data_IF_931338178342
#
_entry.id   IF_931338178342
#
_cell.length_a   1.000
_cell.length_b   1.000
_cell.length_c   1.000
_cell.angle_alpha   90.00
_cell.angle_beta   90.00
_cell.angle_gamma   90.00
#
_symmetry.space_group_name_H-M   'P 1'
#
loop_
_entity.id
_entity.type
_entity.pdbx_description
1 polymer ?
#
# COMPACT_ATOMS: atom_id res chain seq x y z
N UNK A 1 -3.20 -17.28 52.93
CA UNK A 1 -2.11 -18.29 53.42
C UNK A 1 -1.48 -18.50 52.17
N UNK A 2 0.05 -17.50 52.02
CA UNK A 2 0.98 -18.28 51.10
C UNK A 2 0.86 -18.40 49.90
N UNK A 3 1.69 -17.65 48.70
CA UNK A 3 3.05 -16.90 48.32
C UNK A 3 2.66 -15.91 47.28
N UNK A 4 3.18 -14.85 46.73
CA UNK A 4 4.59 -14.51 47.05
C UNK A 4 5.56 -15.15 45.98
N UNK A 5 5.40 -15.17 45.06
CA UNK A 5 6.61 -15.54 43.84
C UNK A 5 7.07 -14.32 42.74
N UNK A 6 7.65 -13.17 43.00
CA UNK A 6 8.94 -12.74 42.57
C UNK A 6 9.25 -13.48 41.01
N UNK A 7 9.00 -12.71 40.12
CA UNK A 7 10.11 -12.24 38.90
C UNK A 7 11.02 -10.84 38.97
N UNK A 8 11.96 -11.31 39.78
CA UNK A 8 13.09 -10.50 40.26
C UNK A 8 13.93 -9.70 38.48
N UNK A 9 13.66 -8.47 38.36
CA UNK A 9 14.49 -8.11 37.61
C UNK A 9 15.88 -8.41 37.89
N UNK A 10 16.36 -9.44 37.10
CA UNK A 10 17.85 -9.16 36.49
C UNK A 10 18.50 -8.48 35.79
N UNK A 11 18.53 -7.28 35.79
CA UNK A 11 19.74 -6.31 35.43
C UNK A 11 20.91 -6.88 35.32
N UNK A 12 21.94 -7.45 34.73
CA UNK A 12 22.49 -7.64 34.38
C UNK A 12 23.30 -6.47 33.96
N UNK A 13 23.88 -5.70 34.61
CA UNK A 13 25.19 -5.00 34.17
C UNK A 13 26.48 -5.84 34.30
N UNK A 14 26.81 -6.13 33.01
CA UNK A 14 28.10 -6.69 32.70
C UNK A 14 29.28 -5.83 32.78
N UNK A 15 29.78 -5.17 34.08
CA UNK A 15 30.83 -4.67 34.28
C UNK A 15 31.90 -5.24 33.46
N UNK A 16 32.42 -5.11 32.02
CA UNK A 16 34.15 -5.37 31.62
C UNK A 16 35.01 -4.33 31.07
N UNK A 17 35.81 -3.95 32.08
CA UNK A 17 36.64 -3.56 32.23
C UNK A 17 37.18 -2.71 31.38
N UNK A 18 37.15 -1.00 31.32
CA UNK A 18 38.03 0.38 30.52
C UNK A 18 39.09 -0.29 30.84
N UNK A 19 39.78 -0.90 29.49
CA UNK A 19 41.10 -0.79 29.35
C UNK A 19 41.12 0.59 27.92
N UNK A 20 41.75 1.58 28.74
CA UNK A 20 42.50 2.54 27.51
C UNK A 20 43.38 2.49 27.02
N UNK A 21 43.55 2.51 25.91
CA UNK A 21 45.03 2.24 24.90
C UNK A 21 44.54 2.68 23.45
N UNK A 22 45.48 3.96 23.23
CA UNK A 22 44.68 4.53 21.89
C UNK A 22 45.13 3.64 20.92
N UNK A 23 44.11 4.65 19.64
CA UNK A 23 45.03 4.28 18.11
C UNK A 23 43.60 4.33 17.05
N UNK A 24 43.33 5.27 16.86
CA UNK A 24 42.25 5.18 15.58
C UNK A 24 42.39 3.89 15.00
N UNK A 25 40.85 4.05 14.12
CA UNK A 25 40.44 3.45 13.19
C UNK A 25 39.22 2.94 12.75
N UNK A 26 38.56 3.72 11.86
CA UNK A 26 37.30 3.20 11.34
C UNK A 26 36.00 2.44 12.14
N UNK A 27 35.03 3.71 11.90
CA UNK A 27 33.79 3.42 11.83
C UNK A 27 33.59 2.79 10.31
N UNK A 28 32.46 2.09 10.49
CA UNK A 28 31.55 1.05 8.94
C UNK A 28 31.72 -0.70 9.01
N UNK A 29 30.76 -1.32 9.25
CA UNK A 29 30.11 -1.49 8.39
C UNK A 29 28.75 -2.39 9.04
N UNK A 30 27.69 -1.57 9.22
CA UNK A 30 26.33 -1.73 9.37
C UNK A 30 26.29 -2.07 8.25
N UNK A 31 26.30 -3.44 7.30
CA UNK A 31 25.27 -3.66 6.33
C UNK A 31 24.32 -4.29 6.64
N UNK A 32 23.08 -3.05 7.12
CA UNK A 32 21.84 -3.51 6.54
C UNK A 32 21.77 -4.10 5.49
N UNK A 33 21.19 -5.53 5.11
CA UNK A 33 20.15 -5.87 4.02
C UNK A 33 19.52 -5.01 3.86
N UNK A 34 19.70 -4.34 2.43
CA UNK A 34 18.91 -3.64 1.71
C UNK A 34 18.73 -4.44 0.53
N UNK A 35 16.76 -5.17 0.96
CA UNK A 35 16.29 -6.08 0.13
C UNK A 35 15.98 -4.76 -1.10
N UNK A 36 16.80 -5.29 -2.04
CA UNK A 36 16.69 -5.09 -3.33
C UNK A 36 15.25 -4.98 -4.39
N UNK A 37 14.61 -4.32 -3.85
CA UNK A 37 13.41 -4.01 -4.68
C UNK A 37 13.83 -2.61 -5.78
N UNK A 38 13.80 -3.08 -7.19
CA UNK A 38 14.36 -1.88 -7.77
C UNK A 38 13.65 -0.88 -8.34
N UNK A 39 12.54 -0.56 -7.42
CA UNK A 39 11.24 0.73 -7.32
C UNK A 39 10.92 0.75 -6.21
N UNK A 40 11.11 2.16 -5.91
CA UNK A 40 10.39 2.58 -4.64
C UNK A 40 9.09 2.20 -4.53
N UNK A 41 9.05 1.90 -3.04
CA UNK A 41 7.66 1.40 -2.68
C UNK A 41 6.79 2.56 -1.47
N UNK A 42 5.49 3.16 -2.39
CA UNK A 42 5.10 4.24 -1.68
C UNK A 42 3.79 3.70 -0.74
N UNK A 43 3.59 4.03 0.17
CA UNK A 43 1.93 3.49 1.33
C UNK A 43 1.35 4.44 0.78
N UNK A 44 0.31 3.79 0.15
CA UNK A 44 -0.85 5.25 -0.48
C UNK A 44 -2.04 4.76 0.37
N UNK A 45 -2.74 5.92 1.16
CA UNK A 45 -4.19 5.30 1.78
C UNK A 45 -4.92 6.61 0.82
N UNK A 46 -6.33 6.03 0.94
CA UNK A 46 -7.30 7.30 0.37
C UNK A 46 -8.70 7.11 0.40
N UNK A 47 -9.69 7.59 -0.44
CA UNK A 47 -10.80 7.23 -0.42
C UNK A 47 -11.55 7.47 -1.69
N UNK A 48 -12.55 6.42 -1.90
CA UNK A 48 -13.22 6.40 -2.97
C UNK A 48 -14.87 6.86 -2.50
N UNK A 49 -15.19 8.03 -3.28
CA UNK A 49 -16.63 8.01 -3.61
C UNK A 49 -17.69 8.29 -4.67
N UNK A 50 -18.58 8.41 -4.82
CA UNK A 50 -18.88 9.31 -6.25
C UNK A 50 -18.58 10.48 -6.15
N UNK A 51 -19.07 10.90 -7.41
CA UNK A 51 -18.55 12.64 -8.18
C UNK A 51 -19.42 13.53 -7.05
N UNK A 52 -20.97 12.95 -6.51
CA UNK A 52 -21.94 13.81 -5.59
C UNK A 52 -21.59 13.30 -3.99
N UNK A 53 -20.33 12.64 -3.55
CA UNK A 53 -20.32 12.10 -2.46
C UNK A 53 -21.11 11.00 -1.78
N UNK A 54 -21.71 10.44 -2.64
CA UNK A 54 -22.35 9.04 -2.04
C UNK A 54 -21.76 7.88 -1.84
N UNK A 55 -21.65 7.30 -1.30
CA UNK A 55 -20.52 6.02 -1.07
C UNK A 55 -21.53 4.81 -2.20
N UNK A 56 -20.48 4.12 -3.03
CA UNK A 56 -20.50 2.85 -3.69
C UNK A 56 -21.41 1.94 -3.44
N UNK A 57 -22.60 1.33 -3.79
CA UNK A 57 -22.91 0.36 -3.31
C UNK A 57 -22.81 -0.36 -3.81
N UNK A 58 -21.94 -1.82 -2.92
CA UNK A 58 -20.96 -2.89 -3.67
C UNK A 58 -20.96 -3.57 -2.19
N UNK A 59 -20.66 -4.78 -2.40
CA UNK A 59 -19.60 -5.58 -1.31
C UNK A 59 -18.39 -5.71 -1.51
N UNK A 60 -17.88 -5.38 -2.12
CA UNK A 60 -16.49 -5.72 -2.30
C UNK A 60 -16.35 -4.56 -3.55
N UNK A 61 -15.13 -3.64 -2.99
CA UNK A 61 -14.70 -2.42 -4.13
C UNK A 61 -12.76 -3.03 -4.38
N UNK A 62 -12.64 -3.23 -5.42
CA UNK A 62 -11.04 -3.22 -5.64
C UNK A 62 -10.58 -2.45 -6.58
N UNK A 63 -9.75 -1.75 -6.24
CA UNK A 63 -8.56 -0.72 -6.73
C UNK A 63 -7.19 -1.50 -7.43
N UNK A 64 -7.49 -1.35 -8.72
CA UNK A 64 -6.35 -1.93 -9.22
C UNK A 64 -5.21 -0.56 -10.03
N UNK A 65 -4.22 -0.84 -9.39
CA UNK A 65 -3.73 0.50 -10.16
C UNK A 65 -2.16 -0.09 -10.78
N UNK A 66 -2.42 0.34 -12.07
CA UNK A 66 -1.27 0.14 -13.62
C UNK A 66 -0.33 1.10 -13.70
N UNK A 67 0.71 0.71 -13.30
CA UNK A 67 1.98 2.15 -13.44
C UNK A 67 2.15 2.20 -14.88
N UNK A 68 1.93 3.44 -15.22
CA UNK A 68 2.58 3.89 -16.52
C UNK A 68 4.33 4.26 -16.29
N UNK A 69 4.78 3.89 -15.73
CA UNK A 69 6.74 3.90 -15.19
C UNK A 69 7.08 2.68 -16.66
N UNK A 70 7.93 3.26 -17.47
CA UNK A 70 8.33 2.70 -18.43
C UNK A 70 9.30 1.20 -17.89
N UNK A 71 9.79 0.50 -18.45
CA UNK A 71 10.23 -0.76 -17.54
C UNK A 71 11.66 -0.66 -18.07
N UNK A 72 12.54 -0.74 -16.10
CA UNK A 72 13.61 -0.61 -16.43
C UNK A 72 14.34 -1.62 -17.34
N UNK A 73 13.60 -3.07 -17.46
CA UNK A 73 14.51 -3.68 -18.66
C UNK A 73 13.50 -4.77 -18.99
N UNK A 74 13.79 -5.20 -20.07
CA UNK A 74 12.67 -6.36 -20.42
C UNK A 74 12.53 -7.47 -20.08
N UNK A 75 12.95 -7.61 -18.24
CA UNK A 75 13.00 -8.35 -17.39
C UNK A 75 12.25 -8.05 -16.21
N UNK A 76 11.89 -6.67 -15.85
CA UNK A 76 11.81 -6.05 -15.31
C UNK A 76 10.71 -4.76 -15.29
N UNK A 77 9.23 -5.63 -15.42
CA UNK A 77 8.20 -5.07 -15.41
C UNK A 77 6.89 -4.46 -14.42
N UNK A 78 7.06 -3.35 -14.18
CA UNK A 78 6.39 -2.73 -12.85
C UNK A 78 4.96 -3.45 -12.87
N UNK A 79 5.05 -4.31 -11.89
CA UNK A 79 3.67 -4.76 -11.15
C UNK A 79 2.02 -4.10 -10.97
N UNK A 80 1.32 -4.40 -11.15
CA UNK A 80 0.02 -4.22 -11.14
C UNK A 80 -0.26 -4.31 -9.29
N UNK A 81 -0.54 -2.90 -8.76
CA UNK A 81 -0.81 -2.68 -7.55
C UNK A 81 -2.18 -3.30 -7.28
N UNK A 82 -3.08 -3.86 -5.78
CA UNK A 82 -4.33 -3.54 -5.66
C UNK A 82 -4.32 -3.07 -4.41
N UNK A 83 -5.68 -2.33 -4.29
CA UNK A 83 -6.16 -1.88 -3.17
C UNK A 83 -7.49 -2.49 -2.84
N UNK A 84 -7.94 -2.37 -1.83
CA UNK A 84 -8.97 -3.30 -0.63
C UNK A 84 -9.61 -1.99 -0.27
N UNK A 85 -10.72 -1.59 -1.13
CA UNK A 85 -11.25 -0.71 -0.38
C UNK A 85 -12.86 -1.21 0.46
N UNK A 86 -12.70 -0.27 1.67
CA UNK A 86 -13.55 -0.43 2.63
C UNK A 86 -15.53 -0.06 2.32
N UNK A 87 -15.91 -0.66 1.62
CA UNK A 87 -17.36 -0.40 1.31
C UNK A 87 -18.52 0.53 2.51
N UNK A 88 -18.16 0.12 3.72
CA UNK A 88 -18.81 0.92 4.55
C UNK A 88 -18.13 2.39 4.89
N UNK A 89 -17.16 2.64 4.50
CA UNK A 89 -16.43 4.16 4.79
C UNK A 89 -16.23 4.53 3.29
N UNK A 90 -15.87 3.79 2.19
CA UNK A 90 -15.49 4.03 1.01
C UNK A 90 -14.02 4.27 1.33
N UNK A 91 -13.08 4.28 2.18
CA UNK A 91 -11.69 4.29 2.39
C UNK A 91 -11.11 3.23 2.37
N UNK A 92 -9.79 3.63 1.97
CA UNK A 92 -8.54 2.16 2.21
C UNK A 92 -7.49 2.65 2.54
N UNK A 93 -6.80 1.81 3.24
CA UNK A 93 -5.69 1.97 4.37
C UNK A 93 -4.26 1.62 3.63
N UNK A 94 -4.39 0.79 2.75
CA UNK A 94 -3.17 0.23 2.34
C UNK A 94 -2.99 -0.54 0.93
N UNK A 95 -2.03 -0.29 -0.23
CA UNK A 95 -1.93 -0.84 -1.23
C UNK A 95 -1.08 -2.19 -1.39
N UNK A 96 -1.06 -3.21 -2.16
CA UNK A 96 -0.45 -4.57 -2.22
C UNK A 96 0.24 -4.50 -3.90
N UNK A 97 1.29 -4.89 -3.96
CA UNK A 97 2.04 -4.91 -5.01
C UNK A 97 2.81 -6.11 -5.02
N UNK A 98 3.78 -6.63 -4.03
CA UNK A 98 4.23 -7.89 -3.57
C UNK A 98 4.42 -8.81 -2.49
N UNK A 99 3.95 -8.05 -1.31
CA UNK A 99 3.66 -8.55 0.07
C UNK A 99 2.64 -8.06 0.48
N UNK A 100 1.61 -7.85 1.08
CA UNK A 100 0.70 -7.98 1.93
C UNK A 100 1.12 -6.11 2.65
N UNK A 101 0.45 -4.98 2.38
CA UNK A 101 0.91 -3.82 2.42
C UNK A 101 2.47 -3.30 1.89
N UNK A 102 2.70 -3.49 1.21
CA UNK A 102 3.61 -3.53 0.89
C UNK A 102 4.19 -1.91 -0.23
N UNK A 103 3.04 -1.59 -0.44
CA UNK A 103 2.57 -0.42 -1.00
C UNK A 103 2.57 -0.27 -2.90
N UNK A 104 2.55 0.51 -3.54
CA UNK A 104 2.26 0.70 -4.64
C UNK A 104 4.03 1.52 -5.57
N UNK A 105 4.02 1.41 -6.32
CA UNK A 105 5.49 1.90 -6.82
C UNK A 105 5.78 3.42 -6.79
N UNK A 106 6.30 4.17 -7.08
CA UNK A 106 6.38 5.36 -6.83
C UNK A 106 6.02 5.57 -8.31
N UNK A 107 4.99 6.97 -8.55
CA UNK A 107 4.99 7.46 -9.70
C UNK A 107 3.65 7.28 -10.24
N UNK A 108 3.34 7.26 -11.86
CA UNK A 108 2.03 7.81 -12.41
C UNK A 108 1.75 6.38 -12.33
N UNK A 109 0.18 6.10 -12.07
CA UNK A 109 -0.51 4.99 -12.06
C UNK A 109 -2.04 5.26 -12.48
N UNK A 110 -2.29 4.50 -13.51
CA UNK A 110 -3.67 4.36 -13.93
C UNK A 110 -4.77 3.57 -12.76
N UNK A 111 -5.46 4.33 -12.72
CA UNK A 111 -6.94 3.37 -11.79
C UNK A 111 -7.88 2.86 -12.57
N UNK A 112 -8.18 1.50 -12.24
CA UNK A 112 -8.66 0.80 -12.42
C UNK A 112 -9.87 0.38 -10.90
N UNK A 113 -11.24 0.63 -11.45
CA UNK A 113 -12.02 0.44 -10.05
C UNK A 113 -13.22 -0.37 -10.51
N UNK A 114 -12.96 -2.24 -9.79
CA UNK A 114 -13.81 -3.07 -9.83
C UNK A 114 -14.59 -3.01 -8.80
N UNK A 115 -15.84 -2.74 -8.90
CA UNK A 115 -16.81 -2.91 -7.87
C UNK A 115 -17.96 -4.59 -7.98
N UNK A 116 -17.73 -5.39 -6.78
CA UNK A 116 -18.24 -6.98 -7.00
C UNK A 116 -19.40 -6.45 -6.22
N UNK A 117 -20.40 -7.58 -6.72
CA UNK A 117 -21.79 -7.82 -6.04
C UNK A 117 -22.02 -8.64 -4.99
N UNK A 118 -23.27 -9.13 -4.86
CA UNK A 118 -23.51 -10.20 -4.60
C UNK A 118 -23.22 -11.86 -5.51
N UNK A 119 -22.50 -12.56 -5.32
CA UNK A 119 -21.86 -13.66 -5.97
C UNK A 119 -20.89 -13.25 -6.66
N UNK A 120 -19.77 -12.61 -6.67
CA UNK A 120 -18.57 -11.97 -7.08
C UNK A 120 -18.43 -11.57 -8.25
N UNK A 121 -19.94 -11.26 -8.79
CA UNK A 121 -19.96 -10.71 -10.13
C UNK A 121 -20.09 -9.13 -9.93
N UNK A 122 -18.93 -8.55 -11.57
CA UNK A 122 -18.75 -7.70 -11.19
C UNK A 122 -20.20 -6.48 -11.24
N UNK A 123 -20.05 -5.65 -10.19
CA UNK A 123 -21.62 -4.98 -9.97
C UNK A 123 -21.54 -3.70 -11.32
N UNK A 124 -22.61 -3.70 -12.06
CA UNK A 124 -22.75 -2.48 -12.27
C UNK A 124 -22.99 -1.65 -12.12
N UNK A 125 -22.47 -1.19 -10.96
CA UNK A 125 -22.31 0.09 -10.65
C UNK A 125 -21.14 1.13 -10.53
N UNK A 126 -20.08 0.51 -11.11
CA UNK A 126 -19.27 1.51 -11.78
C UNK A 126 -19.71 0.95 -13.06
N UNK A 127 -19.03 2.36 -14.03
CA UNK A 127 -18.73 2.60 -15.34
C UNK A 127 -18.08 1.81 -15.86
N UNK A 128 -18.35 0.92 -17.26
CA UNK A 128 -16.81 0.21 -17.90
C UNK A 128 -15.58 0.92 -17.93
N UNK A 129 -15.90 2.06 -17.99
CA UNK A 129 -15.03 3.14 -18.69
C UNK A 129 -13.65 2.96 -17.44
N UNK A 130 -14.10 2.66 -16.45
CA UNK A 130 -13.18 2.31 -15.07
C UNK A 130 -12.90 0.79 -14.95
N UNK A 131 -13.13 0.19 -15.85
CA UNK A 131 -12.67 -1.41 -15.28
C UNK A 131 -11.60 -1.60 -16.18
N UNK A 132 -11.22 -0.39 -17.18
CA UNK A 132 -10.23 -0.62 -19.00
C UNK A 132 -9.49 0.04 -18.45
N UNK A 133 -7.85 -0.20 -18.65
CA UNK A 133 -6.82 0.82 -18.64
C UNK A 133 -6.99 1.92 -19.72
N UNK A 134 -7.39 1.48 -21.15
CA UNK A 134 -7.30 2.42 -22.15
C UNK A 134 -8.75 3.72 -22.23
N UNK A 135 -9.19 2.92 -21.41
CA UNK A 135 -10.22 4.92 -21.14
C UNK A 135 -10.50 5.14 -19.49
N UNK A 136 -9.48 5.27 -19.10
CA UNK A 136 -9.96 5.36 -17.64
C UNK A 136 -9.65 6.04 -17.75
N UNK A 137 -10.34 7.74 -17.14
CA UNK A 137 -9.80 9.07 -16.79
C UNK A 137 -9.05 9.02 -15.39
N UNK A 138 -9.16 8.27 -14.35
CA UNK A 138 -8.15 8.16 -13.34
C UNK A 138 -6.90 7.93 -13.53
N UNK A 139 -6.16 9.27 -13.02
CA UNK A 139 -4.63 8.78 -12.84
C UNK A 139 -4.22 9.53 -11.80
N UNK A 140 -3.33 8.81 -10.81
CA UNK A 140 -2.72 9.24 -9.72
C UNK A 140 -1.52 9.40 -9.95
N UNK A 141 -0.73 10.00 -8.80
CA UNK A 141 0.52 9.64 -8.54
C UNK A 141 0.66 9.77 -7.39
N UNK A 142 1.46 8.76 -6.77
CA UNK A 142 1.64 7.89 -5.41
C UNK A 142 3.23 8.74 -4.92
N UNK A 143 3.49 9.95 -5.71
CA UNK A 143 3.93 11.00 -4.56
C UNK A 143 3.02 11.69 -3.41
N UNK A 144 1.98 11.50 -4.09
CA UNK A 144 0.72 12.13 -3.02
C UNK A 144 0.22 10.75 -2.58
N UNK A 145 0.65 10.65 -0.86
CA UNK A 145 -0.07 9.58 -0.06
C UNK A 145 -1.07 9.12 0.30
N UNK A 146 -1.90 10.47 0.17
CA UNK A 146 -3.17 10.81 0.20
C UNK A 146 -4.32 11.15 -0.91
N UNK A 147 -5.30 9.95 -1.17
CA UNK A 147 -5.72 10.30 -2.67
C UNK A 147 -6.63 10.52 -2.44
N UNK A 148 -7.63 11.12 -2.67
CA UNK A 148 -8.92 10.97 -3.46
C UNK A 148 -9.75 10.78 -4.53
N UNK A 149 -10.43 9.39 -4.86
CA UNK A 149 -10.58 9.40 -6.00
C UNK A 149 -12.34 9.36 -6.06
N UNK A 150 -12.65 10.36 -7.22
CA UNK A 150 -13.90 10.75 -7.33
C UNK A 150 -14.61 9.20 -8.39
N UNK A 151 -16.12 9.19 -8.43
CA UNK A 151 -16.09 7.95 -9.21
C UNK A 151 -17.33 8.39 -10.20
N UNK A 152 -18.01 8.57 -11.49
CA UNK A 152 -18.99 8.88 -12.07
C UNK A 152 -20.12 7.71 -11.71
N UNK A 153 -21.29 8.12 -11.09
CA UNK A 153 -22.25 7.42 -11.02
C UNK A 153 -22.94 7.01 -12.94
N UNK A 154 -22.73 5.04 -12.80
CA UNK A 154 -24.17 5.13 -14.25
C UNK A 154 -24.63 5.44 -14.29
N UNK A 155 -25.33 6.25 -15.66
CA UNK A 155 -26.79 6.36 -15.91
C UNK A 155 -27.42 4.61 -15.96
N UNK A 156 -28.00 4.66 -15.18
CA UNK A 156 -28.80 3.08 -14.88
C UNK A 156 -28.26 2.24 -13.56
N UNK A 157 -28.27 3.03 -12.37
CA UNK A 157 -28.15 2.71 -11.28
C UNK A 157 -29.74 2.50 -10.46
#
# INVERSE_FOLDING_TARGET
MRRSDDKRWRFMYGSCSMSVLGGATLLLLQLGCSGSNPYDLVNVSGKVTYEDGSLIPAKSIMLKFNPEVAAIDTKTHPRKGFALVNVSDGTFEYATTHTHADGLVAGKHKVLIVAYGEEGKSAKVVPPEYLRPDTTPVEIDTENASLEIKVKKPKGA
#
